data_IF_039822699252
#
_entry.id   IF_039822699252
#
_cell.length_a   1.000
_cell.length_b   1.000
_cell.length_c   1.000
_cell.angle_alpha   90.00
_cell.angle_beta   90.00
_cell.angle_gamma   90.00
#
_symmetry.space_group_name_H-M   'P 1'
#
loop_
_entity.id
_entity.type
_entity.pdbx_description
1 polymer ?
#
# COMPACT_ATOMS: atom_id res chain seq x y z
N UNK A 1 3.43 -22.91 -8.97
CA UNK A 1 1.96 -22.92 -8.78
C UNK A 1 1.72 -21.25 -9.31
N UNK A 2 0.78 -20.94 -10.48
CA UNK A 2 0.47 -19.91 -11.13
C UNK A 2 0.09 -19.22 -10.04
N UNK A 3 0.19 -17.79 -9.73
CA UNK A 3 0.22 -16.74 -8.98
C UNK A 3 -1.51 -16.18 -9.37
N UNK A 4 -2.75 -16.49 -8.84
CA UNK A 4 -3.62 -16.15 -9.32
C UNK A 4 -4.28 -14.23 -9.77
N UNK A 5 -4.47 -14.04 -10.76
CA UNK A 5 -4.61 -13.09 -11.14
C UNK A 5 -5.12 -12.27 -10.26
N UNK A 6 -6.38 -12.67 -9.14
CA UNK A 6 -7.21 -11.65 -8.40
C UNK A 6 -5.78 -10.97 -7.35
N UNK A 7 -4.89 -11.87 -6.80
CA UNK A 7 -4.10 -11.35 -5.90
C UNK A 7 -2.93 -10.47 -6.67
N UNK A 8 -2.54 -10.61 -7.40
CA UNK A 8 -1.90 -9.19 -8.22
C UNK A 8 -3.00 -7.85 -8.46
N UNK A 9 -4.21 -8.61 -9.14
CA UNK A 9 -4.97 -7.43 -9.08
C UNK A 9 -5.06 -6.92 -7.19
N UNK A 10 -5.42 -7.55 -6.43
CA UNK A 10 -5.50 -6.71 -5.28
C UNK A 10 -4.47 -5.83 -4.86
N UNK A 11 -3.05 -6.52 -4.90
CA UNK A 11 -1.78 -5.75 -4.55
C UNK A 11 -1.40 -4.97 -5.41
N UNK A 12 -1.57 -4.68 -6.55
CA UNK A 12 -1.93 -3.59 -7.65
C UNK A 12 -2.83 -2.53 -7.20
N UNK A 13 -4.14 -2.85 -6.69
CA UNK A 13 -5.12 -1.61 -5.96
C UNK A 13 -4.87 -1.25 -5.00
N UNK A 14 -4.24 -1.62 -4.01
CA UNK A 14 -3.65 -2.01 -2.83
C UNK A 14 -2.59 -0.39 -2.63
N UNK A 15 -1.39 -0.84 -3.95
CA UNK A 15 -0.04 -0.12 -4.34
C UNK A 15 -0.47 1.10 -5.08
N UNK A 16 -1.75 1.40 -5.72
CA UNK A 16 -2.57 2.70 -6.04
C UNK A 16 -3.14 3.41 -4.92
N UNK A 17 -3.92 2.64 -4.21
CA UNK A 17 -4.82 3.05 -3.33
C UNK A 17 -4.90 3.82 -2.00
N UNK A 18 -3.18 2.90 -1.60
CA UNK A 18 -2.98 3.58 0.07
C UNK A 18 -1.96 4.99 -0.11
N UNK A 19 -1.20 5.09 -1.40
CA UNK A 19 -0.55 6.72 -1.59
C UNK A 19 -1.63 7.66 -1.61
N UNK A 20 -3.01 7.68 -1.87
CA UNK A 20 -3.93 8.59 -2.23
C UNK A 20 -4.26 8.47 -0.49
N UNK A 21 -4.74 7.97 -0.33
CA UNK A 21 -5.19 7.58 1.30
C UNK A 21 -4.09 8.20 2.09
N UNK A 22 -3.21 8.24 1.89
CA UNK A 22 -2.18 8.78 2.89
C UNK A 22 -1.88 9.87 2.74
N UNK A 23 -2.10 10.37 1.37
CA UNK A 23 -2.15 11.97 1.31
C UNK A 23 -3.05 12.33 1.72
N UNK A 24 -4.43 12.00 1.81
CA UNK A 24 -6.27 12.52 2.34
C UNK A 24 -5.61 12.62 4.01
N UNK A 25 -4.91 11.20 4.53
CA UNK A 25 -5.29 11.73 6.20
C UNK A 25 -3.88 13.04 6.01
N UNK A 26 -2.79 13.08 5.35
CA UNK A 26 -1.91 14.17 6.13
C UNK A 26 -2.56 15.77 6.04
N UNK A 27 -3.53 15.66 4.75
CA UNK A 27 -4.35 16.77 4.61
C UNK A 27 -5.31 16.97 5.72
N UNK A 28 -5.58 15.79 6.20
CA UNK A 28 -6.89 15.84 7.20
C UNK A 28 -6.49 16.15 8.84
N UNK A 29 -4.69 15.15 8.59
CA UNK A 29 -4.09 16.23 10.12
C UNK A 29 -3.53 17.31 10.40
N UNK A 30 -3.09 18.34 9.13
CA UNK A 30 -3.40 20.09 8.88
C UNK A 30 -4.67 20.05 8.83
N UNK A 31 -5.59 19.76 8.80
CA UNK A 31 -7.08 20.74 8.80
C UNK A 31 -7.00 20.31 10.50
N UNK A 32 -6.85 18.95 11.65
CA UNK A 32 -7.33 18.73 12.74
C UNK A 32 -6.28 20.00 13.10
N UNK A 33 -4.95 19.97 13.05
CA UNK A 33 -3.80 20.84 14.02
C UNK A 33 -4.49 22.47 13.84
N UNK A 34 -5.20 22.90 12.51
CA UNK A 34 -5.44 24.26 12.14
C UNK A 34 -6.63 24.64 13.05
N UNK A 35 -8.02 23.54 13.59
CA UNK A 35 -8.97 23.59 14.43
C UNK A 35 -8.06 23.93 15.58
N UNK A 36 -6.91 24.15 16.19
CA UNK A 36 -6.53 23.12 17.84
C UNK A 36 -6.42 21.80 18.46
N UNK A 37 -7.34 20.77 17.57
CA UNK A 37 -7.48 19.74 17.30
C UNK A 37 -6.24 19.12 17.52
N UNK A 38 -5.44 19.23 18.57
CA UNK A 38 -4.10 18.36 18.57
C UNK A 38 -4.18 16.82 18.69
N UNK A 39 -5.04 16.62 19.55
CA UNK A 39 -4.92 15.45 19.79
C UNK A 39 -5.39 14.39 18.52
N UNK A 40 -6.25 15.31 17.65
CA UNK A 40 -7.30 14.12 16.58
C UNK A 40 -5.79 14.47 15.35
N UNK A 41 -4.90 15.41 15.42
CA UNK A 41 -3.99 15.60 14.56
C UNK A 41 -3.19 14.59 14.80
N UNK A 42 -2.47 14.48 15.84
CA UNK A 42 -1.31 13.70 16.58
C UNK A 42 -1.86 12.02 15.86
N UNK A 43 -3.24 11.44 15.94
CA UNK A 43 -3.87 10.53 15.87
C UNK A 43 -3.49 10.09 14.43
N UNK A 44 -4.26 11.25 13.53
CA UNK A 44 -4.13 10.97 12.53
C UNK A 44 -2.82 10.48 11.91
N UNK A 45 -1.86 11.37 11.99
CA UNK A 45 -0.36 11.18 11.53
C UNK A 45 -0.22 10.08 12.00
N UNK A 46 -0.13 9.68 12.93
CA UNK A 46 0.17 7.98 13.25
C UNK A 46 -0.58 6.87 12.61
N UNK A 47 -2.07 7.39 11.93
CA UNK A 47 -2.45 6.10 11.08
C UNK A 47 -1.63 6.24 10.20
N UNK A 48 -1.38 7.66 9.62
CA UNK A 48 -1.03 7.87 8.01
C UNK A 48 0.75 7.17 8.13
N UNK A 49 1.11 6.92 9.09
CA UNK A 49 2.57 6.25 9.19
C UNK A 49 2.32 4.52 9.15
N UNK A 50 1.06 4.14 9.89
CA UNK A 50 0.96 2.50 9.79
C UNK A 50 0.63 1.91 8.30
N UNK A 51 -0.74 3.33 7.86
CA UNK A 51 -0.33 3.29 6.35
C UNK A 51 0.68 3.24 5.76
N UNK A 52 1.51 4.01 5.76
CA UNK A 52 2.99 4.06 4.97
C UNK A 52 3.72 2.68 5.19
N UNK A 53 3.79 1.96 6.39
CA UNK A 53 4.93 0.85 6.37
C UNK A 53 3.55 -0.53 5.93
N UNK A 54 2.22 -0.26 5.89
CA UNK A 54 1.54 -1.33 5.13
C UNK A 54 2.00 -1.06 3.31
N UNK A 55 1.33 -0.20 2.99
CA UNK A 55 2.24 0.02 1.39
C UNK A 55 3.56 0.20 1.31
N UNK A 56 4.76 -0.30 2.07
CA UNK A 56 6.17 -0.33 1.62
C UNK A 56 5.97 -2.23 1.67
N UNK A 57 5.20 -2.75 2.88
CA UNK A 57 4.87 -4.30 2.52
C UNK A 57 4.37 -4.45 1.54
N UNK A 58 3.10 -4.13 0.95
CA UNK A 58 2.25 -4.17 -0.05
C UNK A 58 3.12 -4.28 -1.64
N UNK A 59 3.89 -2.95 -1.68
CA UNK A 59 4.73 -3.05 -2.55
C UNK A 59 6.21 -4.33 -2.82
N UNK A 60 6.34 -4.70 -1.80
CA UNK A 60 7.60 -5.42 -1.64
C UNK A 60 6.50 -6.97 -2.04
N UNK A 61 5.64 -7.45 -1.56
CA UNK A 61 4.53 -8.77 -2.00
C UNK A 61 4.91 -8.17 -3.44
N UNK A 62 4.27 -7.35 -4.03
CA UNK A 62 4.03 -7.16 -5.53
C UNK A 62 5.18 -7.73 -6.40
N UNK A 63 6.06 -7.12 -5.75
CA UNK A 63 7.71 -7.17 -6.54
C UNK A 63 7.99 -8.43 -6.65
N UNK A 64 8.10 -9.55 -4.91
CA UNK A 64 7.98 -10.69 -5.13
C UNK A 64 7.02 -11.54 -6.11
N UNK A 65 5.97 -10.90 -5.85
CA UNK A 65 4.96 -11.85 -6.79
C UNK A 65 5.32 -11.74 -8.34
N UNK A 66 5.24 -10.67 -8.73
CA UNK A 66 5.58 -10.85 -9.91
C UNK A 66 7.22 -11.22 -10.57
N UNK A 67 8.05 -11.35 -9.66
CA UNK A 67 8.70 -11.75 -9.93
C UNK A 67 9.22 -13.26 -10.42
N UNK A 68 8.11 -13.79 -9.30
CA UNK A 68 7.93 -15.21 -9.13
C UNK A 68 6.96 -15.88 -10.25
N UNK A 69 6.19 -15.23 -11.03
CA UNK A 69 5.44 -15.00 -11.85
C UNK A 69 6.33 -14.94 -13.13
N UNK A 70 7.12 -14.10 -13.24
CA UNK A 70 7.95 -14.09 -14.53
C UNK A 70 9.19 -15.29 -14.61
N UNK A 71 9.38 -15.83 -13.32
CA UNK A 71 10.20 -17.17 -13.60
C UNK A 71 9.30 -18.49 -13.91
N UNK A 72 7.87 -18.87 -13.46
CA UNK A 72 7.09 -19.48 -14.31
C UNK A 72 6.45 -19.46 -15.64
N UNK A 73 6.34 -18.35 -16.08
CA UNK A 73 6.53 -18.59 -17.40
C UNK A 73 7.48 -18.54 -18.12
N UNK A 74 8.70 -18.42 -17.53
CA UNK A 74 10.73 -18.96 -18.21
C UNK A 74 10.58 -20.30 -18.65
N UNK A 75 9.92 -21.27 -17.76
CA UNK A 75 10.27 -22.72 -17.61
C UNK A 75 9.72 -23.09 -18.77
N UNK A 76 10.38 -23.61 -19.87
CA UNK A 76 9.92 -24.49 -20.89
C UNK A 76 8.95 -25.79 -20.71
N UNK A 77 8.17 -26.24 -21.20
CA UNK A 77 7.29 -27.13 -20.72
C UNK A 77 8.37 -28.61 -21.37
N UNK A 78 8.61 -29.33 -20.23
CA UNK A 78 9.64 -30.40 -20.42
C UNK A 78 8.76 -31.68 -20.41
#
# INVERSE_FOLDING_TARGET
MPISRTILAILLVLALLLPVTQGVLFWVANLLAGMDDTSGAAFTQRLSLAIGVFWMLDLIVLVLAMAVNSLSQREPPG
#
